data_IF_525621562209
#
_entry.id   IF_525621562209
#
_cell.length_a   1.000
_cell.length_b   1.000
_cell.length_c   1.000
_cell.angle_alpha   90.00
_cell.angle_beta   90.00
_cell.angle_gamma   90.00
#
_symmetry.space_group_name_H-M   'P 1'
#
loop_
_entity.id
_entity.type
_entity.pdbx_description
1 polymer ?
#
# COMPACT_ATOMS: atom_id res chain seq x y z
N UNK A 1 8.42 4.80 -18.18
CA UNK A 1 8.50 2.52 -18.60
C UNK A 1 6.85 2.68 -18.68
N UNK A 2 6.65 1.36 -19.61
CA UNK A 2 5.20 1.12 -20.09
C UNK A 2 4.48 0.49 -19.06
N UNK A 3 3.00 1.34 -18.85
CA UNK A 3 2.15 0.65 -18.23
C UNK A 3 1.47 -0.48 -18.33
N UNK A 4 1.45 -2.10 -17.80
CA UNK A 4 0.67 -2.87 -18.38
C UNK A 4 -0.38 -3.12 -17.71
N UNK A 5 -1.47 -2.80 -18.71
CA UNK A 5 -2.84 -2.90 -18.28
C UNK A 5 -3.11 -4.74 -17.92
N UNK A 6 -4.19 -5.63 -16.50
CA UNK A 6 -3.78 -6.18 -16.23
C UNK A 6 -5.39 -6.50 -15.83
N UNK A 7 -5.88 -7.73 -16.41
CA UNK A 7 -7.58 -7.87 -16.07
C UNK A 7 -7.39 -9.25 -15.37
N UNK A 8 -8.06 -9.22 -14.08
CA UNK A 8 -8.41 -10.60 -13.31
C UNK A 8 -9.99 -10.42 -13.36
N UNK A 9 -10.36 -12.26 -13.75
CA UNK A 9 -11.68 -12.35 -13.74
C UNK A 9 -11.92 -13.49 -12.67
N UNK A 10 -12.90 -13.79 -12.21
CA UNK A 10 -13.44 -14.74 -11.44
C UNK A 10 -13.99 -15.78 -12.27
N UNK A 11 -13.16 -17.33 -12.19
CA UNK A 11 -13.87 -18.12 -12.55
C UNK A 11 -14.09 -19.71 -12.19
N UNK A 12 -15.22 -19.52 -11.63
CA UNK A 12 -15.62 -20.44 -10.44
C UNK A 12 -15.17 -20.46 -9.37
N UNK A 13 -13.88 -21.22 -9.00
CA UNK A 13 -13.34 -21.23 -8.05
C UNK A 13 -11.58 -20.82 -8.18
N UNK A 14 -11.56 -20.12 -9.40
CA UNK A 14 -10.28 -19.73 -9.49
C UNK A 14 -10.30 -18.49 -10.18
N UNK A 15 -9.13 -17.56 -10.06
CA UNK A 15 -9.40 -16.59 -10.70
C UNK A 15 -8.31 -16.47 -12.20
N UNK A 16 -8.62 -15.83 -13.46
CA UNK A 16 -7.83 -15.64 -14.70
C UNK A 16 -7.57 -14.70 -14.64
N UNK A 17 -5.98 -13.94 -15.39
CA UNK A 17 -5.60 -12.98 -15.38
C UNK A 17 -4.93 -12.74 -16.98
N UNK A 18 -5.08 -11.66 -17.59
CA UNK A 18 -4.35 -11.15 -18.68
C UNK A 18 -4.01 -10.07 -18.82
N UNK A 19 -3.14 -10.28 -19.80
CA UNK A 19 -2.32 -8.50 -20.07
C UNK A 19 -2.33 -8.53 -21.33
N UNK A 20 -2.99 -6.69 -21.38
CA UNK A 20 -3.57 -6.39 -22.63
C UNK A 20 -1.85 -6.15 -23.51
N UNK A 21 -2.59 -6.50 -24.69
CA UNK A 21 -1.62 -6.61 -25.66
C UNK A 21 -0.42 -7.50 -25.66
N UNK A 22 -0.40 -8.72 -24.96
CA UNK A 22 0.43 -9.94 -24.70
C UNK A 22 -0.87 -10.80 -24.73
N UNK A 23 -1.54 -11.45 -25.37
CA UNK A 23 -2.11 -12.41 -25.69
C UNK A 23 -1.67 -13.78 -25.23
N UNK A 24 -0.25 -13.96 -25.43
CA UNK A 24 0.34 -15.39 -24.82
C UNK A 24 0.57 -15.06 -22.93
N UNK A 25 0.58 -13.54 -22.42
CA UNK A 25 0.53 -13.43 -20.86
C UNK A 25 -0.57 -13.88 -20.43
N UNK A 26 -0.81 -14.90 -20.40
CA UNK A 26 -2.08 -15.30 -19.56
C UNK A 26 -1.67 -16.40 -18.33
N UNK A 27 -2.78 -16.14 -17.07
CA UNK A 27 -2.33 -17.05 -15.89
C UNK A 27 -3.54 -17.59 -15.22
N UNK A 28 -3.42 -18.73 -14.78
CA UNK A 28 -4.47 -19.20 -13.83
C UNK A 28 -4.34 -19.04 -12.26
N UNK A 29 -4.99 -19.09 -11.43
CA UNK A 29 -4.60 -19.61 -9.95
C UNK A 29 -5.92 -19.61 -8.87
N UNK A 30 -5.43 -20.15 -7.59
CA UNK A 30 -6.79 -20.12 -6.38
C UNK A 30 -7.04 -18.81 -6.10
N UNK A 31 -6.37 -18.00 -5.83
CA UNK A 31 -5.81 -16.77 -5.05
C UNK A 31 -5.48 -15.48 -7.03
N UNK A 32 -5.64 -14.32 -6.05
CA UNK A 32 -5.26 -12.87 -6.55
C UNK A 32 -3.65 -13.52 -7.02
N UNK A 33 -3.26 -13.48 -5.67
CA UNK A 33 -1.57 -13.46 -5.37
C UNK A 33 -0.95 -14.57 -6.46
N UNK A 34 -1.79 -15.79 -6.29
CA UNK A 34 -0.53 -16.47 -7.12
C UNK A 34 -1.00 -16.55 -8.39
N UNK A 35 -2.52 -16.14 -8.97
CA UNK A 35 -2.45 -15.71 -10.06
C UNK A 35 -1.93 -14.76 -10.73
N UNK A 36 -1.64 -13.72 -9.96
CA UNK A 36 -0.42 -12.66 -10.17
C UNK A 36 0.86 -13.14 -10.11
N UNK A 37 1.44 -13.72 -9.59
CA UNK A 37 3.30 -14.96 -9.50
C UNK A 37 3.35 -15.25 -10.63
N UNK A 38 2.05 -16.25 -11.23
CA UNK A 38 1.95 -17.12 -12.69
C UNK A 38 2.33 -16.08 -13.74
N UNK A 39 1.63 -15.60 -13.45
CA UNK A 39 1.20 -14.31 -14.35
C UNK A 39 2.43 -13.55 -14.57
N UNK A 40 3.50 -12.92 -13.97
CA UNK A 40 4.63 -12.37 -14.11
C UNK A 40 5.65 -13.49 -14.53
N UNK A 41 5.45 -14.91 -14.10
CA UNK A 41 6.05 -15.72 -14.74
C UNK A 41 5.74 -16.20 -16.31
N UNK A 42 4.85 -16.00 -16.90
CA UNK A 42 4.19 -15.95 -18.03
C UNK A 42 4.79 -15.28 -19.16
N UNK A 43 4.34 -13.64 -18.49
CA UNK A 43 5.19 -12.47 -19.34
C UNK A 43 6.44 -12.53 -19.13
N UNK A 44 7.38 -13.16 -18.26
CA UNK A 44 8.66 -13.50 -18.49
C UNK A 44 9.35 -13.76 -19.45
N UNK A 45 9.12 -15.14 -20.14
CA UNK A 45 8.92 -15.24 -21.33
C UNK A 45 8.88 -14.93 -22.40
N UNK A 46 8.56 -13.27 -22.58
CA UNK A 46 8.06 -12.32 -23.43
C UNK A 46 8.62 -11.15 -23.48
N UNK A 47 9.59 -10.92 -22.17
CA UNK A 47 9.91 -9.49 -21.61
C UNK A 47 11.56 -9.90 -21.40
N UNK A 48 12.25 -8.57 -20.95
CA UNK A 48 13.53 -9.25 -20.83
C UNK A 48 13.34 -9.42 -19.46
N UNK A 49 12.90 -7.92 -18.38
CA UNK A 49 12.49 -8.23 -17.36
C UNK A 49 11.29 -7.99 -16.78
N UNK A 50 10.98 -8.75 -16.19
CA UNK A 50 8.91 -9.10 -16.06
C UNK A 50 8.82 -8.25 -14.37
N UNK A 51 9.86 -8.05 -13.39
CA UNK A 51 9.70 -7.88 -11.97
C UNK A 51 10.18 -6.12 -12.08
N UNK A 52 10.32 -5.35 -13.36
CA UNK A 52 10.58 -4.06 -13.63
C UNK A 52 9.45 -3.75 -13.96
N UNK A 53 8.43 -4.35 -14.65
CA UNK A 53 7.26 -4.07 -15.27
C UNK A 53 6.32 -3.66 -13.84
N UNK A 54 5.23 -2.30 -14.14
CA UNK A 54 4.28 -1.99 -13.32
C UNK A 54 3.52 -2.14 -13.99
N UNK A 55 2.43 -3.07 -12.86
CA UNK A 55 1.18 -3.36 -13.55
C UNK A 55 -0.16 -2.72 -12.74
N UNK A 56 -0.87 -2.16 -13.77
CA UNK A 56 -2.16 -1.50 -13.51
C UNK A 56 -2.84 -2.80 -13.62
N UNK A 57 -3.82 -2.97 -12.56
CA UNK A 57 -4.35 -4.02 -12.15
C UNK A 57 -6.02 -3.83 -12.25
N UNK A 58 -6.85 -4.30 -12.77
CA UNK A 58 -8.24 -4.09 -12.61
C UNK A 58 -8.73 -5.97 -12.49
N UNK A 59 -9.63 -5.44 -10.90
CA UNK A 59 -10.02 -7.03 -10.80
C UNK A 59 -11.40 -6.77 -11.00
N UNK A 60 -12.33 -7.79 -11.85
CA UNK A 60 -13.45 -7.72 -12.54
C UNK A 60 -14.77 -8.29 -11.25
N UNK A 61 -15.25 -7.45 -10.51
CA UNK A 61 -16.05 -7.82 -9.58
C UNK A 61 -17.38 -7.26 -9.78
N UNK A 62 -18.61 -8.04 -9.56
CA UNK A 62 -19.89 -7.40 -9.84
C UNK A 62 -20.06 -5.83 -8.98
N UNK A 63 -21.11 -5.22 -9.84
CA UNK A 63 -21.30 -3.81 -9.40
C UNK A 63 -21.49 -3.80 -7.89
N UNK A 64 -22.30 -4.50 -6.87
CA UNK A 64 -22.33 -3.92 -5.34
C UNK A 64 -21.09 -4.25 -5.13
N UNK A 65 -20.57 -5.13 -5.45
CA UNK A 65 -18.93 -5.52 -4.33
C UNK A 65 -17.96 -5.22 -4.79
N UNK A 66 -18.13 -3.93 -6.05
CA UNK A 66 -17.12 -3.12 -6.46
C UNK A 66 -17.16 -1.54 -5.60
N UNK A 67 -18.65 -1.03 -5.91
CA UNK A 67 -19.28 -0.27 -4.81
C UNK A 67 -18.22 -0.31 -3.22
N UNK A 68 -18.98 -1.31 -2.75
CA UNK A 68 -18.18 -1.65 -1.50
C UNK A 68 -16.98 -1.43 -1.04
N UNK A 69 -16.10 -2.22 -2.01
CA UNK A 69 -14.86 -2.02 -2.22
C UNK A 69 -14.27 -1.03 -2.07
N UNK A 70 -15.02 -0.20 -2.86
CA UNK A 70 -13.88 1.14 -3.37
C UNK A 70 -14.49 2.12 -2.27
N UNK A 71 -15.60 2.27 -1.52
CA UNK A 71 -16.29 2.57 -0.26
C UNK A 71 -14.70 2.11 0.70
N UNK A 72 -14.39 1.32 1.15
CA UNK A 72 -13.89 0.49 1.90
C UNK A 72 -12.12 1.24 1.52
N UNK A 73 -11.55 1.28 0.38
CA UNK A 73 -10.70 2.36 -0.36
C UNK A 73 -10.69 3.54 0.45
N UNK A 74 -11.45 3.99 -0.05
CA UNK A 74 -12.00 5.47 0.41
C UNK A 74 -11.65 5.79 1.65
N UNK A 75 -12.30 5.08 2.71
CA UNK A 75 -12.14 5.30 4.15
C UNK A 75 -10.85 5.15 4.94
N UNK A 76 -9.75 3.85 3.87
CA UNK A 76 -8.80 4.04 4.32
C UNK A 76 -7.76 4.76 3.93
N UNK A 77 -7.80 5.58 2.68
CA UNK A 77 -7.41 7.13 2.35
C UNK A 77 -7.39 7.82 3.37
N UNK A 78 -8.88 7.94 3.71
CA UNK A 78 -8.84 9.31 4.69
C UNK A 78 -8.32 8.79 5.80
N UNK A 79 -8.08 7.71 6.94
CA UNK A 79 -7.54 7.35 8.14
C UNK A 79 -5.90 7.43 7.89
N UNK A 80 -5.49 6.82 6.64
CA UNK A 80 -4.05 6.72 6.36
C UNK A 80 -3.57 8.36 6.39
N UNK A 81 -4.37 9.76 5.84
CA UNK A 81 -4.17 11.14 5.82
C UNK A 81 -4.67 11.73 6.95
N UNK A 82 -5.54 11.58 8.11
CA UNK A 82 -5.44 11.65 9.41
C UNK A 82 -4.95 10.92 10.02
N UNK A 83 -3.92 9.99 9.79
CA UNK A 83 -2.60 9.21 10.48
C UNK A 83 -1.72 10.44 10.23
N UNK A 84 -1.66 10.40 8.68
CA UNK A 84 -0.20 11.19 8.92
C UNK A 84 -0.17 12.55 9.16
N UNK A 85 -1.30 13.29 8.85
CA UNK A 85 -1.29 14.81 9.53
C UNK A 85 -1.13 14.27 11.43
N UNK A 86 -1.53 13.57 11.93
CA UNK A 86 -1.61 13.43 13.80
C UNK A 86 -0.35 13.10 13.73
N UNK A 87 0.50 11.98 13.10
CA UNK A 87 1.97 12.25 13.30
C UNK A 87 2.70 13.64 12.55
N UNK A 88 2.35 14.24 11.84
CA UNK A 88 2.96 15.72 11.62
C UNK A 88 3.28 16.48 12.73
N UNK A 89 1.86 16.63 13.13
CA UNK A 89 1.57 17.52 14.32
C UNK A 89 1.89 16.84 16.07
N UNK A 90 2.00 16.26 15.81
CA UNK A 90 3.10 14.54 16.93
C UNK A 90 4.75 14.93 17.04
N UNK A 91 5.65 14.79 15.74
CA UNK A 91 6.94 15.39 15.79
C UNK A 91 6.83 17.02 15.91
N UNK A 92 6.29 18.18 15.20
CA UNK A 92 6.55 19.21 15.38
C UNK A 92 6.13 19.32 17.14
N UNK A 93 5.46 18.95 17.91
CA UNK A 93 5.06 19.04 19.15
C UNK A 93 6.26 18.69 20.08
N UNK A 94 6.72 17.45 19.39
CA UNK A 94 7.95 16.25 20.51
C UNK A 94 9.27 17.59 20.15
N UNK A 95 9.49 18.12 18.91
CA UNK A 95 11.02 18.80 18.48
C UNK A 95 10.61 19.90 20.06
N UNK A 96 9.14 20.77 20.07
CA UNK A 96 8.91 21.61 20.89
C UNK A 96 9.14 21.04 22.42
N UNK A 97 9.16 20.28 22.83
CA UNK A 97 9.08 19.93 23.65
C UNK A 97 10.95 19.53 24.04
N UNK A 98 11.10 18.96 23.35
CA UNK A 98 12.60 18.58 23.20
C UNK A 98 13.33 20.01 23.39
N UNK A 99 12.84 20.91 22.81
CA UNK A 99 13.92 22.20 23.19
C UNK A 99 13.54 22.79 24.37
N UNK A 100 12.69 22.33 25.31
CA UNK A 100 12.63 22.58 26.72
C UNK A 100 13.30 22.01 27.35
N UNK A 101 14.20 20.57 27.01
CA UNK A 101 14.60 19.87 27.63
C UNK A 101 14.01 18.58 28.62
N UNK A 102 12.57 18.31 28.16
CA UNK A 102 11.32 17.49 28.44
C UNK A 102 12.29 16.14 28.44
N UNK A 103 12.40 15.34 29.17
CA UNK A 103 12.53 13.77 29.05
C UNK A 103 11.35 13.02 28.74
N UNK A 104 11.36 11.98 28.16
CA UNK A 104 10.46 10.95 27.30
C UNK A 104 9.57 10.68 27.85
N UNK A 105 9.28 10.71 29.39
CA UNK A 105 8.14 10.35 30.55
C UNK A 105 7.52 11.50 30.24
N UNK A 106 7.77 12.64 30.33
CA UNK A 106 6.75 13.84 30.24
C UNK A 106 6.19 14.23 29.02
N UNK A 107 7.34 13.92 28.16
CA UNK A 107 6.50 14.31 26.44
C UNK A 107 5.79 13.10 26.30
N UNK A 108 5.57 11.88 26.71
CA UNK A 108 4.91 11.23 26.66
C UNK A 108 3.18 10.97 27.44
N UNK A 109 3.26 11.83 28.26
CA UNK A 109 2.41 12.31 29.26
C UNK A 109 1.56 13.07 27.88
N UNK A 110 2.37 14.64 27.95
CA UNK A 110 1.74 15.26 27.18
C UNK A 110 0.93 15.28 25.90
N UNK A 111 1.69 14.26 25.06
CA UNK A 111 1.17 13.63 23.85
C UNK A 111 0.06 13.00 23.60
N UNK A 112 0.32 12.45 25.24
CA UNK A 112 -0.83 11.03 24.99
C UNK A 112 -0.48 9.91 24.18
N UNK A 113 1.01 9.68 23.98
CA UNK A 113 1.47 8.59 23.21
C UNK A 113 2.57 7.63 24.03
N UNK A 114 2.93 6.55 23.69
CA UNK A 114 4.07 5.68 24.37
C UNK A 114 4.98 5.98 24.03
N UNK A 115 6.23 5.69 25.22
CA UNK A 115 7.39 5.94 24.94
C UNK A 115 8.02 4.97 23.49
N UNK A 116 7.65 3.97 23.50
CA UNK A 116 7.94 3.48 21.92
C UNK A 116 7.26 4.41 20.19
N UNK A 117 6.39 4.72 20.57
CA UNK A 117 5.40 5.40 19.52
C UNK A 117 6.71 7.11 19.29
N UNK A 118 6.80 7.68 20.62
CA UNK A 118 8.11 9.03 20.60
C UNK A 118 9.34 8.65 20.32
N UNK A 119 9.88 7.37 20.52
CA UNK A 119 11.12 7.45 19.84
C UNK A 119 11.00 6.92 18.21
N UNK A 120 10.02 6.61 17.74
CA UNK A 120 10.06 6.44 16.38
C UNK A 120 9.88 7.81 15.05
N UNK A 121 9.03 8.60 16.24
CA UNK A 121 8.75 9.61 15.54
C UNK A 121 9.97 11.03 15.76
N UNK A 122 10.78 10.65 17.25
CA UNK A 122 12.08 11.31 17.15
C UNK A 122 13.19 11.10 16.17
N UNK A 123 13.42 9.35 15.72
CA UNK A 123 14.01 9.11 14.56
C UNK A 123 14.05 9.55 13.27
N UNK A 124 12.47 9.60 12.96
CA UNK A 124 11.77 10.40 11.30
C UNK A 124 12.12 11.90 11.62
N UNK A 125 12.31 12.63 12.53
CA UNK A 125 12.45 14.17 12.65
C UNK A 125 13.92 14.56 12.37
N UNK A 126 14.63 13.21 13.13
CA UNK A 126 16.38 13.05 12.62
C UNK A 126 16.76 12.97 11.05
N UNK A 127 16.09 12.01 10.74
CA UNK A 127 16.37 11.33 8.98
C UNK A 127 16.08 12.51 8.17
N UNK A 128 15.04 13.39 8.20
CA UNK A 128 14.66 14.98 7.29
C UNK A 128 15.49 16.38 7.73
N UNK A 129 16.19 15.60 8.59
CA UNK A 129 17.68 16.85 8.81
C UNK A 129 18.66 16.87 8.04
#
# INVERSE_FOLDING_TARGET
>A
MAENFVTYKKDGRAWRASVKGYRRARARGRTIRVTRVRLRRALGLLVDDPDAIDFVEDVRLPGAARRLLGRHWAARRRLTGAQARADAAAREALRALKELSLGVRDASDLLGLPPLKLDKLWRSLLARE
#
